data_IF_865297292892
#
_entry.id   IF_865297292892
#
_cell.length_a   1.000
_cell.length_b   1.000
_cell.length_c   1.000
_cell.angle_alpha   90.00
_cell.angle_beta   90.00
_cell.angle_gamma   90.00
#
_symmetry.space_group_name_H-M   'P 1'
#
loop_
_entity.id
_entity.type
_entity.pdbx_description
1 polymer ?
#
# COMPACT_ATOMS: atom_id res chain seq x y z
N UNK A 1 -4.00 21.15 -9.92
CA UNK A 1 -2.95 20.04 -10.56
C UNK A 1 -1.69 19.62 -10.61
N UNK A 2 -1.20 18.78 -10.38
CA UNK A 2 -0.37 18.35 -9.99
C UNK A 2 0.21 16.83 -11.21
N UNK A 3 1.32 16.56 -11.29
CA UNK A 3 1.82 15.27 -12.15
C UNK A 3 2.95 14.94 -11.52
N UNK A 4 3.16 13.08 -12.24
CA UNK A 4 4.07 12.83 -11.78
C UNK A 4 4.64 12.18 -12.56
N UNK A 5 5.62 12.14 -13.35
CA UNK A 5 6.20 11.65 -14.46
C UNK A 5 6.87 9.94 -13.76
N UNK A 6 6.81 9.03 -15.19
CA UNK A 6 7.26 7.49 -14.55
C UNK A 6 7.46 7.16 -16.00
N UNK A 7 9.10 6.65 -16.14
CA UNK A 7 9.24 5.23 -17.13
C UNK A 7 8.29 4.10 -17.69
N UNK A 8 7.74 3.87 -16.91
CA UNK A 8 6.93 2.71 -16.25
C UNK A 8 5.74 2.67 -15.79
N UNK A 9 4.23 3.08 -16.28
CA UNK A 9 3.41 3.00 -15.24
C UNK A 9 2.15 1.65 -15.31
N UNK A 10 1.75 0.83 -14.69
CA UNK A 10 1.36 -0.29 -14.50
C UNK A 10 -0.53 0.50 -14.02
N UNK A 11 -1.56 0.01 -14.46
CA UNK A 11 -2.31 0.87 -14.46
C UNK A 11 -3.79 -0.26 -13.32
N UNK A 12 -2.96 -1.44 -13.50
CA UNK A 12 -3.99 -2.98 -12.92
C UNK A 12 -4.63 -3.51 -14.55
N UNK A 13 -4.47 -2.70 -15.36
CA UNK A 13 -5.02 -3.11 -17.10
C UNK A 13 -4.12 -2.96 -18.00
N UNK A 14 -3.43 -2.66 -18.03
CA UNK A 14 -2.60 -2.04 -18.91
C UNK A 14 -1.21 -1.43 -18.36
N UNK A 15 -0.12 -1.86 -18.99
CA UNK A 15 1.65 -0.95 -18.85
C UNK A 15 1.14 0.06 -19.81
N UNK A 16 2.04 1.45 -19.58
CA UNK A 16 2.23 2.23 -19.98
C UNK A 16 3.74 3.41 -20.31
N UNK A 17 4.16 3.33 -20.75
CA UNK A 17 5.63 3.88 -21.27
C UNK A 17 5.56 4.98 -21.27
N UNK A 18 6.65 6.07 -20.57
CA UNK A 18 6.84 7.12 -20.61
C UNK A 18 5.60 8.84 -20.59
N UNK A 19 5.07 8.24 -19.25
CA UNK A 19 3.91 9.19 -19.20
C UNK A 19 3.71 9.96 -17.74
N UNK A 20 3.03 10.45 -17.54
CA UNK A 20 2.57 11.42 -16.61
C UNK A 20 1.53 10.87 -15.97
N UNK A 21 1.08 10.36 -14.63
CA UNK A 21 -0.34 10.18 -13.53
C UNK A 21 0.05 11.52 -13.62
N UNK A 22 -1.53 12.31 -13.71
CA UNK A 22 -2.36 13.52 -13.56
C UNK A 22 -3.40 13.42 -12.34
N UNK A 23 -3.09 14.52 -11.34
CA UNK A 23 -3.85 14.48 -10.49
C UNK A 23 -4.78 15.79 -9.79
N UNK A 24 -5.75 15.77 -8.69
CA UNK A 24 -5.83 17.03 -8.17
C UNK A 24 -6.02 16.94 -6.93
N UNK A 25 -5.56 17.15 -6.02
CA UNK A 25 -5.63 16.64 -4.52
C UNK A 25 -5.70 15.07 -4.70
N UNK A 26 -6.93 14.89 -3.60
CA UNK A 26 -7.24 12.84 -3.77
C UNK A 26 -7.55 12.40 -5.19
N UNK A 27 -7.78 13.26 -5.93
CA UNK A 27 -8.46 12.80 -7.43
C UNK A 27 -7.68 12.45 -8.58
N UNK A 28 -7.13 11.04 -9.08
CA UNK A 28 -6.29 11.13 -9.72
C UNK A 28 -7.35 11.38 -11.45
N UNK A 29 -6.57 12.06 -11.82
CA UNK A 29 -7.30 12.76 -13.58
C UNK A 29 -7.44 11.91 -14.77
N UNK A 30 -6.16 11.12 -14.53
CA UNK A 30 -5.74 9.95 -15.53
C UNK A 30 -4.47 10.03 -15.85
N UNK A 31 -3.79 9.52 -17.14
CA UNK A 31 -2.32 9.34 -17.79
C UNK A 31 -2.34 10.12 -18.91
N UNK A 32 -1.47 10.76 -18.94
CA UNK A 32 -0.97 11.67 -19.77
C UNK A 32 0.21 11.73 -20.76
N UNK A 33 0.64 11.34 -21.52
CA UNK A 33 2.06 11.87 -22.65
C UNK A 33 2.94 13.28 -22.28
N UNK A 34 1.94 14.16 -22.02
CA UNK A 34 3.00 15.11 -21.63
C UNK A 34 2.63 15.85 -20.16
N UNK A 35 3.52 16.37 -19.53
CA UNK A 35 3.04 17.11 -18.47
C UNK A 35 1.95 18.28 -18.03
N UNK A 36 1.29 17.61 -17.04
CA UNK A 36 0.02 18.81 -17.40
C UNK A 36 -0.12 19.20 -15.25
N UNK A 37 0.26 20.56 -14.84
CA UNK A 37 0.13 20.96 -14.07
C UNK A 37 1.80 20.59 -13.54
N UNK A 38 1.71 20.65 -12.27
CA UNK A 38 3.00 20.95 -11.38
C UNK A 38 3.41 19.57 -11.43
N UNK A 39 4.69 19.36 -12.01
CA UNK A 39 5.79 18.35 -12.00
C UNK A 39 6.32 18.21 -10.39
N UNK A 40 5.74 17.26 -9.47
CA UNK A 40 5.88 16.78 -8.41
C UNK A 40 7.38 16.20 -8.35
N UNK A 41 7.64 14.92 -9.43
CA UNK A 41 8.42 13.94 -8.82
C UNK A 41 8.59 13.30 -10.51
N UNK A 42 9.71 12.37 -10.39
CA UNK A 42 10.35 11.45 -11.82
C UNK A 42 10.60 9.92 -10.70
N UNK A 43 9.52 8.74 -11.42
CA UNK A 43 10.39 7.35 -10.76
C UNK A 43 10.39 6.48 -12.00
N UNK A 44 11.15 5.72 -11.92
CA UNK A 44 11.30 4.63 -12.82
C UNK A 44 9.83 4.18 -12.95
N UNK A 45 9.38 3.27 -12.10
CA UNK A 45 7.85 2.70 -12.24
C UNK A 45 6.91 3.09 -11.11
N UNK A 46 5.93 3.17 -11.55
CA UNK A 46 4.95 3.52 -10.83
C UNK A 46 3.38 2.58 -10.82
N UNK A 47 2.89 1.94 -9.54
CA UNK A 47 2.29 1.05 -9.75
C UNK A 47 0.76 1.74 -9.05
N UNK A 48 -0.67 1.13 -8.72
CA UNK A 48 -1.60 1.05 -8.04
C UNK A 48 -1.32 0.41 -6.47
N UNK A 49 -1.36 1.07 -5.35
CA UNK A 49 -1.13 0.42 -3.79
C UNK A 49 -1.40 -1.03 -4.20
N UNK A 50 -1.00 -1.84 -3.30
CA UNK A 50 -1.66 -3.42 -2.98
C UNK A 50 -2.70 -3.35 -2.22
N UNK A 51 -3.42 -3.83 -2.48
CA UNK A 51 -4.74 -4.73 -1.99
C UNK A 51 -5.11 -5.84 -1.38
N UNK A 52 -4.59 -5.91 0.33
CA UNK A 52 -4.90 -7.32 0.84
C UNK A 52 -6.47 -7.51 1.14
N UNK A 53 -7.15 -8.46 0.63
CA UNK A 53 -8.29 -8.30 1.11
C UNK A 53 -8.93 -9.30 2.36
N UNK A 54 -7.78 -10.12 2.49
CA UNK A 54 -8.09 -10.92 3.31
C UNK A 54 -6.43 -11.09 4.62
N UNK A 55 -6.74 -10.07 5.39
CA UNK A 55 -6.30 -9.75 6.68
C UNK A 55 -6.66 -9.87 7.69
N UNK A 56 -6.22 -10.96 8.78
CA UNK A 56 -6.45 -10.70 10.35
C UNK A 56 -6.35 -9.96 11.00
N UNK A 57 -6.97 -8.55 10.72
CA UNK A 57 -6.85 -7.92 11.98
C UNK A 57 -6.70 -7.93 13.18
N UNK A 58 -5.68 -7.54 13.89
CA UNK A 58 -5.82 -7.94 15.75
C UNK A 58 -5.81 -9.12 16.06
N UNK A 59 -5.96 -10.25 15.20
CA UNK A 59 -5.95 -11.25 16.16
C UNK A 59 -4.39 -12.09 16.31
N UNK A 60 -3.39 -11.47 15.68
CA UNK A 60 -1.94 -11.50 15.54
C UNK A 60 -0.85 -10.48 15.70
N UNK A 61 -0.53 -10.78 16.50
CA UNK A 61 0.53 -9.57 17.07
C UNK A 61 2.02 -9.51 16.32
N UNK A 62 2.56 -8.53 16.32
CA UNK A 62 3.96 -8.15 15.24
C UNK A 62 4.97 -8.62 16.81
N UNK A 63 5.57 -9.78 16.70
CA UNK A 63 6.46 -10.26 17.66
C UNK A 63 5.96 -11.04 18.66
N UNK A 64 4.68 -11.72 18.88
CA UNK A 64 4.21 -12.57 19.62
C UNK A 64 4.69 -13.68 19.53
N UNK A 65 4.76 -14.98 20.39
CA UNK A 65 4.55 -16.29 19.80
C UNK A 65 3.69 -16.41 19.14
N UNK A 66 3.14 -17.42 18.37
CA UNK A 66 2.34 -17.92 17.39
C UNK A 66 1.22 -18.74 18.30
N UNK A 67 1.50 -19.03 19.49
CA UNK A 67 0.66 -19.92 20.46
C UNK A 67 -0.22 -18.89 21.13
N UNK A 68 0.09 -17.96 20.87
CA UNK A 68 -0.47 -16.38 22.18
C UNK A 68 -1.64 -16.02 21.31
N UNK A 69 -1.59 -15.69 19.74
CA UNK A 69 -2.56 -15.32 18.85
C UNK A 69 -3.97 -16.18 18.92
N UNK A 70 -4.90 -15.33 18.42
CA UNK A 70 -6.41 -15.83 18.47
C UNK A 70 -6.72 -16.17 17.33
N UNK A 71 -6.19 -15.93 16.22
CA UNK A 71 -6.18 -16.43 14.71
C UNK A 71 -6.23 -17.87 15.09
N UNK A 72 -7.53 -18.55 14.73
CA UNK A 72 -7.55 -20.26 15.10
C UNK A 72 -6.65 -20.81 13.96
N UNK A 73 -5.51 -21.27 13.99
CA UNK A 73 -4.63 -21.85 13.39
C UNK A 73 -4.56 -23.25 13.47
N UNK A 74 -4.89 -23.47 14.57
CA UNK A 74 -5.03 -24.92 15.59
C UNK A 74 -6.12 -25.51 15.27
N UNK A 75 -7.27 -25.06 14.24
CA UNK A 75 -8.35 -25.55 13.77
C UNK A 75 -9.56 -25.90 14.60
N UNK A 76 -9.60 -25.41 16.02
CA UNK A 76 -10.65 -25.61 16.46
C UNK A 76 -12.12 -24.92 16.46
N UNK A 77 -12.77 -26.21 16.80
CA UNK A 77 -14.51 -25.80 16.22
C UNK A 77 -14.83 -24.80 16.47
N UNK A 78 -14.37 -23.74 17.90
CA UNK A 78 -15.38 -22.65 18.71
C UNK A 78 -14.07 -22.13 19.28
N UNK A 79 -13.72 -20.85 19.03
CA UNK A 79 -13.00 -20.11 20.00
C UNK A 79 -13.95 -19.42 20.78
N UNK A 80 -14.24 -19.51 21.88
CA UNK A 80 -15.31 -19.07 22.83
C UNK A 80 -14.97 -18.15 23.34
N UNK A 81 -13.78 -17.52 23.75
CA UNK A 81 -13.00 -16.38 24.17
C UNK A 81 -12.62 -15.45 23.31
N UNK A 82 -12.15 -15.63 21.83
CA UNK A 82 -11.76 -14.58 20.97
C UNK A 82 -12.84 -13.87 20.59
N UNK A 83 -12.48 -12.50 20.75
CA UNK A 83 -13.11 -11.58 20.21
C UNK A 83 -12.12 -10.55 19.21
N UNK A 84 -12.65 -10.46 18.20
CA UNK A 84 -11.58 -9.49 16.93
C UNK A 84 -11.90 -8.37 17.78
N UNK A 85 -12.74 -7.50 18.23
CA UNK A 85 -12.97 -6.00 18.52
C UNK A 85 -11.61 -6.06 19.76
N UNK A 86 -12.04 -7.09 20.73
CA UNK A 86 -11.02 -6.73 21.93
C UNK A 86 -9.65 -6.95 21.16
N UNK A 87 -9.13 -7.73 20.23
CA UNK A 87 -7.81 -8.29 20.12
C UNK A 87 -7.32 -7.06 19.37
N UNK A 88 -7.77 -6.03 18.39
CA UNK A 88 -7.20 -5.14 17.91
C UNK A 88 -6.36 -4.22 19.11
N UNK A 89 -5.09 -3.97 18.76
CA UNK A 89 -3.92 -3.58 19.74
C UNK A 89 -3.81 -2.29 19.29
N UNK A 90 -3.95 -1.26 19.46
CA UNK A 90 -3.62 0.16 18.70
C UNK A 90 -2.26 0.46 18.27
N UNK A 91 -1.33 -0.26 19.61
CA UNK A 91 0.31 0.20 19.16
C UNK A 91 0.50 -1.10 18.37
N UNK A 92 0.18 -1.95 17.97
CA UNK A 92 0.81 -2.89 17.07
C UNK A 92 1.56 -2.41 15.95
N UNK A 93 2.59 -2.38 15.42
CA UNK A 93 3.58 -2.07 14.24
C UNK A 93 3.03 -2.72 13.04
N UNK A 94 2.09 -3.81 12.75
CA UNK A 94 1.64 -4.48 11.34
C UNK A 94 1.00 -3.26 11.23
N UNK A 95 0.18 -2.07 11.75
CA UNK A 95 -0.67 -1.03 10.75
C UNK A 95 0.27 -0.60 10.17
N UNK A 96 1.59 -0.23 11.00
CA UNK A 96 2.09 1.10 10.16
C UNK A 96 3.19 0.03 9.16
N UNK A 97 3.39 -1.18 9.41
CA UNK A 97 3.76 -1.88 8.64
C UNK A 97 3.53 -2.06 6.99
N UNK A 98 2.10 -2.24 7.52
CA UNK A 98 1.16 -2.91 6.32
C UNK A 98 1.21 -1.26 4.92
N UNK A 99 1.24 -0.35 5.67
CA UNK A 99 1.21 1.10 4.80
C UNK A 99 2.81 1.23 3.87
N UNK A 100 3.85 0.55 5.01
CA UNK A 100 5.34 0.64 3.94
C UNK A 100 5.66 -0.42 3.79
N UNK A 101 5.12 -1.51 3.42
CA UNK A 101 5.48 -2.82 3.04
C UNK A 101 4.74 -2.53 1.71
N UNK A 102 4.07 -1.67 0.90
CA UNK A 102 4.09 -1.53 -0.14
C UNK A 102 4.97 -1.76 -1.01
N UNK A 103 5.43 -2.74 -1.33
CA UNK A 103 6.91 -3.26 -1.31
C UNK A 103 8.39 -2.15 -1.86
N UNK A 104 9.27 -2.15 -0.66
CA UNK A 104 10.75 -1.79 -1.04
C UNK A 104 10.94 -3.07 -2.26
N UNK A 105 10.91 -2.97 -3.33
CA UNK A 105 11.43 -4.11 -4.07
C UNK A 105 13.08 -3.84 -4.34
N UNK A 106 14.37 -4.72 -4.90
CA UNK A 106 15.27 -4.37 -4.45
C UNK A 106 16.13 -2.84 -4.71
N UNK A 107 16.91 -2.57 -4.29
CA UNK A 107 17.77 -1.23 -4.86
C UNK A 107 18.53 -1.47 -5.94
N UNK A 108 17.69 -0.75 -6.91
CA UNK A 108 17.72 -0.78 -8.28
C UNK A 108 17.45 0.96 -9.07
N UNK A 109 18.38 2.08 -8.26
CA UNK A 109 18.50 3.39 -8.94
C UNK A 109 17.24 3.86 -9.42
N UNK A 110 15.66 3.96 -8.68
CA UNK A 110 14.74 4.86 -8.40
C UNK A 110 13.62 4.67 -7.45
N UNK A 111 13.29 5.78 -7.22
CA UNK A 111 11.88 5.35 -6.26
C UNK A 111 10.97 4.97 -6.69
N UNK A 112 10.76 3.76 -6.38
CA UNK A 112 8.99 3.70 -6.36
C UNK A 112 7.81 4.09 -6.13
N UNK A 113 6.78 5.20 -6.80
CA UNK A 113 5.68 5.48 -6.05
C UNK A 113 4.01 4.68 -6.17
N UNK A 114 4.22 4.40 -4.75
CA UNK A 114 2.15 3.23 -4.91
C UNK A 114 1.66 4.42 -4.84
N UNK A 115 0.41 4.26 -5.54
CA UNK A 115 -0.34 5.57 -5.74
C UNK A 115 -1.55 5.22 -4.74
N UNK A 116 -1.55 5.33 -3.30
CA UNK A 116 -2.42 4.67 -2.31
C UNK A 116 -1.81 5.23 -0.91
N UNK A 117 -0.64 5.86 -1.19
CA UNK A 117 -0.37 6.78 -0.06
C UNK A 117 -1.13 8.24 -0.69
N UNK A 118 -2.16 8.50 -0.17
CA UNK A 118 -2.10 9.92 0.36
C UNK A 118 -1.04 10.19 0.16
N UNK A 119 -0.79 11.04 -0.75
CA UNK A 119 0.01 12.11 -1.59
C UNK A 119 0.92 12.75 -0.04
N UNK A 120 1.69 12.48 0.28
CA UNK A 120 2.02 13.28 1.70
C UNK A 120 3.45 13.48 0.80
N UNK A 121 2.99 14.89 0.08
CA UNK A 121 3.91 15.73 -0.20
C UNK A 121 4.67 16.42 0.96
N UNK A 122 6.06 16.42 1.20
CA UNK A 122 7.60 16.71 1.82
C UNK A 122 7.18 17.89 0.99
#
# INVERSE_FOLDING_TARGET
MNCIFAETIYTGKSVVSNAHLVFDGQIISGISKTAQGRLLGKFSVLTPAFIDPHSHIGMERSGEPSGDGEANDQLESVLTLTDALDSVQMDDKAFRESINSSAPLPKGNGPLLFVGRAIRLI
#
